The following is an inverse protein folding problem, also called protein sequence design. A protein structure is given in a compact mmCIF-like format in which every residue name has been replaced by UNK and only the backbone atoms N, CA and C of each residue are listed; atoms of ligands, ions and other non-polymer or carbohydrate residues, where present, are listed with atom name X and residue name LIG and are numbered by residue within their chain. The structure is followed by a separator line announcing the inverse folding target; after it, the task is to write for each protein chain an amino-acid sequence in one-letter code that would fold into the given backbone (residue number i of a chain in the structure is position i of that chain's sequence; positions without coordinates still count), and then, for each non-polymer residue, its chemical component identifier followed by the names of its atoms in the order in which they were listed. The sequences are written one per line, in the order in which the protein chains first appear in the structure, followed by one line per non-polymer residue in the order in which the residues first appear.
data_IF_050657054476
#
_entry.id   IF_050657054476
#
_cell.length_a   1.000
_cell.length_b   1.000
_cell.length_c   1.000
_cell.angle_alpha   90.00
_cell.angle_beta   90.00
_cell.angle_gamma   90.00
#
_symmetry.space_group_name_H-M   'P 1'
#
loop_
_entity.id
_entity.type
_entity.pdbx_description
1 polymer ?
#
# COMPACT_ATOMS: atom_id res chain seq x y z
N UNK A 1 -100.11 28.77 19.20
CA UNK A 1 -98.93 28.35 20.14
C UNK A 1 -97.97 27.82 19.81
N UNK A 2 -96.81 28.79 20.02
CA UNK A 2 -95.15 28.21 19.50
C UNK A 2 -94.82 27.72 20.92
N UNK A 3 -94.66 25.97 20.72
CA UNK A 3 -94.27 25.52 22.29
C UNK A 3 -92.81 25.64 21.89
N UNK A 4 -92.12 25.71 23.52
CA UNK A 4 -90.60 26.02 23.47
C UNK A 4 -89.83 24.83 23.26
N UNK A 5 -88.86 24.63 22.52
CA UNK A 5 -88.34 23.87 21.60
C UNK A 5 -87.41 22.50 22.65
N UNK A 6 -87.20 23.42 23.95
CA UNK A 6 -86.68 22.57 24.75
C UNK A 6 -87.15 22.45 26.00
N UNK A 7 -88.78 22.00 25.86
CA UNK A 7 -89.60 22.12 27.10
C UNK A 7 -89.65 20.56 27.55
N UNK A 8 -89.64 19.97 27.25
CA UNK A 8 -89.03 18.10 27.51
C UNK A 8 -88.09 17.96 28.65
N UNK A 9 -86.81 18.62 28.00
CA UNK A 9 -85.34 18.65 28.67
C UNK A 9 -85.45 19.69 29.83
N UNK A 10 -86.08 20.55 29.51
CA UNK A 10 -86.30 21.17 30.80
C UNK A 10 -87.35 20.99 32.20
N UNK A 11 -88.27 19.88 31.72
CA UNK A 11 -89.35 19.16 32.75
C UNK A 11 -88.14 18.48 33.22
N UNK A 12 -87.31 17.83 32.45
CA UNK A 12 -86.77 16.70 32.54
C UNK A 12 -85.70 16.66 34.25
N UNK A 13 -84.74 18.09 33.71
CA UNK A 13 -83.86 18.70 34.39
C UNK A 13 -84.27 19.27 35.55
N UNK A 14 -85.63 20.08 35.56
CA UNK A 14 -86.54 20.41 36.89
C UNK A 14 -86.70 19.30 37.84
N UNK A 15 -87.33 17.95 37.50
CA UNK A 15 -87.54 16.94 37.59
C UNK A 15 -86.76 16.18 38.36
N UNK A 16 -84.97 16.36 37.95
CA UNK A 16 -84.17 16.03 38.34
C UNK A 16 -83.60 17.03 39.36
N UNK A 17 -84.06 18.13 40.08
CA UNK A 17 -83.71 19.01 41.26
C UNK A 17 -82.05 20.11 40.54
N UNK A 18 -82.66 20.06 39.14
CA UNK A 18 -81.62 20.76 38.85
C UNK A 18 -79.81 20.41 38.81
N UNK A 19 -79.48 19.40 38.66
CA UNK A 19 -78.34 18.33 39.24
C UNK A 19 -78.11 17.56 37.86
N UNK A 20 -78.82 16.93 37.25
CA UNK A 20 -78.38 16.28 36.05
C UNK A 20 -78.10 17.30 34.55
N UNK A 21 -77.03 17.11 34.92
CA UNK A 21 -76.07 17.52 33.44
C UNK A 21 -76.11 16.75 32.10
N UNK A 22 -77.01 15.95 32.02
CA UNK A 22 -76.79 14.50 30.71
C UNK A 22 -78.14 15.41 30.13
N UNK A 23 -79.20 16.38 30.96
CA UNK A 23 -80.28 16.61 30.59
C UNK A 23 -80.29 18.13 29.89
N UNK A 24 -79.08 18.63 30.21
CA UNK A 24 -78.49 20.04 29.06
C UNK A 24 -78.77 19.85 27.95
N UNK A 25 -78.65 20.91 27.24
CA UNK A 25 -78.96 21.08 25.92
C UNK A 25 -77.42 21.19 25.06
N UNK A 26 -77.19 20.82 23.70
CA UNK A 26 -75.58 21.07 23.63
C UNK A 26 -75.83 20.71 21.93
N UNK A 27 -74.87 21.72 21.30
CA UNK A 27 -74.28 21.67 20.10
C UNK A 27 -75.57 22.33 19.28
N UNK A 28 -76.11 21.92 18.20
CA UNK A 28 -77.48 22.62 17.58
C UNK A 28 -78.52 22.42 18.34
N UNK A 29 -79.34 21.55 18.95
CA UNK A 29 -80.53 21.91 20.21
C UNK A 29 -80.15 23.25 21.01
N UNK A 30 -78.72 23.45 21.35
CA UNK A 30 -78.55 24.85 22.83
C UNK A 30 -78.51 25.93 21.43
N UNK A 31 -77.70 25.88 20.18
CA UNK A 31 -78.02 27.09 19.27
C UNK A 31 -79.25 27.15 18.89
N UNK A 32 -80.32 26.62 18.47
CA UNK A 32 -81.83 26.69 18.06
C UNK A 32 -82.58 27.09 19.36
N UNK A 33 -82.19 26.84 20.52
CA UNK A 33 -82.93 27.07 22.15
C UNK A 33 -82.45 28.53 21.90
N UNK A 34 -81.13 28.77 21.93
CA UNK A 34 -81.03 30.06 22.52
C UNK A 34 -81.68 31.37 21.04
N UNK A 35 -81.90 30.87 20.06
CA UNK A 35 -81.82 31.71 18.96
C UNK A 35 -83.62 31.58 19.10
N UNK A 36 -84.13 30.69 19.37
CA UNK A 36 -85.67 30.88 19.87
C UNK A 36 -86.22 31.91 21.19
N UNK A 37 -85.05 31.65 21.98
CA UNK A 37 -85.14 33.07 23.03
C UNK A 37 -84.91 34.01 23.14
N UNK A 38 -84.38 34.80 22.14
CA UNK A 38 -83.69 36.09 21.95
C UNK A 38 -85.21 37.26 22.42
N UNK A 39 -86.31 37.03 22.13
CA UNK A 39 -87.19 37.59 21.63
C UNK A 39 -88.21 37.05 22.62
N UNK A 40 -88.26 37.07 23.52
CA UNK A 40 -88.95 36.00 24.60
C UNK A 40 -88.68 36.45 25.75
N UNK A 41 -89.85 36.71 26.59
CA UNK A 41 -89.50 37.16 28.52
C UNK A 41 -89.30 35.42 28.71
N UNK A 42 -88.05 34.82 28.86
CA UNK A 42 -88.37 34.01 29.68
C UNK A 42 -88.77 34.03 31.31
N UNK A 43 -88.87 32.82 31.92
CA UNK A 43 -88.91 32.29 33.18
C UNK A 43 -87.39 32.12 33.86
N UNK A 44 -87.33 32.74 35.19
CA UNK A 44 -86.35 32.49 35.75
C UNK A 44 -85.68 31.24 36.07
N UNK A 45 -86.45 29.86 35.48
CA UNK A 45 -85.90 28.49 35.34
C UNK A 45 -85.07 28.39 33.92
N UNK A 46 -86.09 28.44 33.16
CA UNK A 46 -85.62 28.57 31.15
C UNK A 46 -84.34 29.28 31.50
N UNK A 47 -83.85 30.17 32.21
CA UNK A 47 -82.69 30.89 32.36
C UNK A 47 -81.75 30.30 33.05
N UNK A 48 -82.21 29.97 33.75
CA UNK A 48 -81.42 28.92 34.88
C UNK A 48 -80.42 27.54 33.98
N UNK A 49 -81.68 27.17 33.32
CA UNK A 49 -81.40 25.75 32.42
C UNK A 49 -80.83 26.18 31.28
N UNK A 50 -80.89 27.21 30.27
CA UNK A 50 -80.18 27.89 29.11
C UNK A 50 -78.79 27.93 29.62
N UNK A 51 -78.62 28.87 30.63
CA UNK A 51 -77.10 29.66 31.04
C UNK A 51 -76.58 28.38 31.92
N UNK A 52 -76.99 26.64 32.39
CA UNK A 52 -76.56 25.92 32.74
C UNK A 52 -75.73 25.02 31.24
N UNK A 53 -76.69 25.12 30.69
CA UNK A 53 -76.09 23.70 29.38
C UNK A 53 -75.48 24.83 28.56
N UNK A 54 -75.57 26.56 28.52
CA UNK A 54 -73.99 26.93 27.95
C UNK A 54 -73.03 26.74 28.49
N UNK A 55 -72.34 27.20 30.25
CA UNK A 55 -71.72 26.55 31.09
C UNK A 55 -71.46 25.21 30.81
N UNK A 56 -72.28 24.27 30.64
CA UNK A 56 -71.68 23.11 30.77
C UNK A 56 -71.00 22.56 29.38
N UNK A 57 -71.74 23.45 27.86
CA UNK A 57 -71.26 23.05 27.08
C UNK A 57 -69.45 23.64 26.51
N UNK A 58 -69.35 24.63 27.39
CA UNK A 58 -68.06 25.79 27.65
C UNK A 58 -66.93 25.33 28.43
N UNK A 59 -67.44 24.00 29.37
CA UNK A 59 -66.52 23.13 29.59
C UNK A 59 -66.38 22.04 28.85
N UNK A 60 -66.89 21.59 28.84
CA UNK A 60 -67.10 20.49 27.75
C UNK A 60 -65.74 21.19 26.43
N UNK A 61 -66.00 21.99 26.00
CA UNK A 61 -65.31 21.95 25.03
C UNK A 61 -64.06 22.90 25.43
N UNK A 62 -63.87 23.30 26.28
CA UNK A 62 -62.66 23.62 27.22
C UNK A 62 -61.89 22.31 27.98
N UNK A 63 -62.63 21.17 28.59
CA UNK A 63 -61.84 19.94 28.96
C UNK A 63 -61.23 19.50 27.43
N UNK A 64 -62.27 19.62 26.24
CA UNK A 64 -61.65 18.74 24.76
C UNK A 64 -60.75 19.56 24.26
N UNK A 65 -60.65 20.88 24.42
CA UNK A 65 -59.55 22.08 23.47
C UNK A 65 -58.14 21.18 24.65
N UNK A 66 -58.14 20.99 26.05
CA UNK A 66 -57.31 21.21 26.54
C UNK A 66 -56.13 19.27 26.49
N UNK A 67 -57.46 18.85 26.33
CA UNK A 67 -57.02 17.35 25.89
C UNK A 67 -56.25 17.06 24.98
N UNK A 68 -56.78 17.94 23.65
CA UNK A 68 -55.85 18.08 22.24
C UNK A 68 -54.70 19.00 22.31
N UNK A 69 -54.53 19.61 23.30
CA UNK A 69 -53.45 20.65 23.21
C UNK A 69 -52.32 19.80 24.49
N UNK A 70 -53.30 18.93 25.29
CA UNK A 70 -51.66 18.51 25.73
C UNK A 70 -51.66 16.91 24.99
N UNK A 71 -52.22 16.31 24.31
CA UNK A 71 -51.99 15.06 23.24
C UNK A 71 -50.96 15.96 22.04
N UNK A 72 -51.35 17.16 21.81
CA UNK A 72 -50.22 17.65 20.76
C UNK A 72 -49.08 18.08 21.21
N UNK A 73 -48.66 18.24 22.46
CA UNK A 73 -47.79 19.06 23.39
C UNK A 73 -46.84 17.25 23.11
N UNK A 74 -47.68 16.30 23.82
CA UNK A 74 -46.72 14.65 24.03
C UNK A 74 -46.24 14.55 22.62
N UNK A 75 -47.13 14.50 21.37
CA UNK A 75 -46.94 13.88 19.96
C UNK A 75 -45.52 15.11 19.68
N UNK A 76 -45.53 16.38 19.75
CA UNK A 76 -44.45 17.26 19.77
C UNK A 76 -43.63 17.26 20.04
N UNK A 77 -43.31 16.59 21.78
CA UNK A 77 -41.79 16.28 22.26
C UNK A 77 -41.70 14.33 22.04
N UNK A 78 -42.27 13.52 21.78
CA UNK A 78 -42.25 12.61 21.05
C UNK A 78 -41.56 12.74 20.18
N UNK A 79 -41.96 13.32 18.94
CA UNK A 79 -41.31 13.75 17.84
C UNK A 79 -39.99 14.51 17.80
N UNK A 80 -39.92 15.40 18.67
CA UNK A 80 -38.22 15.93 19.04
C UNK A 80 -37.39 14.97 19.91
N UNK A 81 -38.05 14.34 21.05
CA UNK A 81 -37.36 12.92 21.28
C UNK A 81 -36.81 12.38 20.18
N UNK A 82 -37.43 11.70 19.13
CA UNK A 82 -37.14 10.56 18.25
C UNK A 82 -36.20 11.87 17.24
N UNK A 83 -36.38 12.56 17.00
CA UNK A 83 -35.04 13.38 16.04
C UNK A 83 -33.80 13.23 16.60
N UNK A 84 -33.74 14.05 17.68
CA UNK A 84 -32.33 13.88 18.63
C UNK A 84 -32.04 12.51 19.16
N UNK A 85 -32.55 11.09 19.23
CA UNK A 85 -32.74 10.60 19.20
C UNK A 85 -31.71 9.92 17.96
N UNK A 86 -32.48 10.03 17.00
CA UNK A 86 -31.92 9.78 15.51
C UNK A 86 -30.52 10.43 14.94
N UNK A 87 -30.11 11.87 15.52
CA UNK A 87 -29.23 12.36 15.53
C UNK A 87 -27.88 12.04 16.42
N UNK A 88 -28.64 11.64 17.25
CA UNK A 88 -27.16 10.82 18.32
C UNK A 88 -27.04 10.08 17.75
N UNK A 89 -27.89 8.95 17.16
CA UNK A 89 -27.27 7.25 16.33
C UNK A 89 -26.59 7.78 15.28
N UNK A 90 -27.18 8.11 14.53
CA UNK A 90 -26.16 8.80 13.34
C UNK A 90 -24.78 9.29 13.58
N UNK A 91 -24.78 10.21 14.58
CA UNK A 91 -23.56 11.35 14.81
C UNK A 91 -22.76 9.81 15.36
N UNK A 92 -23.08 8.66 16.31
CA UNK A 92 -22.54 7.53 16.46
C UNK A 92 -21.86 6.69 15.72
N UNK A 93 -22.41 6.34 14.83
CA UNK A 93 -22.27 5.38 13.52
C UNK A 93 -21.36 6.50 12.42
N UNK A 94 -21.09 7.63 12.53
CA UNK A 94 -20.66 7.99 11.77
C UNK A 94 -19.00 7.98 12.41
N UNK A 95 -19.01 8.21 13.78
CA UNK A 95 -18.08 8.50 14.37
C UNK A 95 -17.20 7.15 14.79
N UNK A 96 -18.00 5.60 14.69
CA UNK A 96 -17.90 4.61 15.21
C UNK A 96 -16.83 4.46 13.49
N UNK A 97 -17.38 4.55 12.67
CA UNK A 97 -17.11 4.39 10.93
C UNK A 97 -15.33 4.88 10.85
N UNK A 98 -15.28 6.26 10.98
CA UNK A 98 -13.89 6.90 11.38
C UNK A 98 -13.43 5.98 12.02
N UNK A 99 -13.13 5.95 13.30
CA UNK A 99 -12.81 5.21 14.07
C UNK A 99 -11.73 3.97 13.16
N UNK A 100 -13.17 3.12 12.51
CA UNK A 100 -12.39 2.35 11.76
C UNK A 100 -11.19 2.26 10.46
N UNK A 101 -11.79 3.16 9.91
CA UNK A 101 -11.36 3.74 9.09
C UNK A 101 -9.61 4.08 9.38
N UNK A 102 -9.48 4.89 10.59
CA UNK A 102 -8.40 5.43 10.83
C UNK A 102 -7.01 3.89 11.35
N UNK A 103 -8.15 3.44 11.82
CA UNK A 103 -7.32 1.97 12.39
C UNK A 103 -7.13 1.15 11.18
N UNK A 104 -7.67 0.97 10.52
CA UNK A 104 -7.46 0.14 9.04
C UNK A 104 -6.19 0.85 8.32
N UNK A 105 -6.31 2.28 8.60
CA UNK A 105 -5.41 3.20 7.66
C UNK A 105 -3.79 2.81 8.33
N UNK A 106 -4.16 2.75 9.68
CA UNK A 106 -2.73 3.08 10.65
C UNK A 106 -2.06 0.99 10.64
N UNK A 107 -3.11 0.57 10.73
CA UNK A 107 -2.08 -1.42 10.57
C UNK A 107 -1.86 -0.84 9.03
N UNK A 108 -2.28 -0.69 7.77
CA UNK A 108 -1.96 -0.50 6.90
C UNK A 108 -0.19 -0.26 6.32
N UNK A 109 -0.11 1.35 7.42
CA UNK A 109 0.69 2.08 7.09
C UNK A 109 1.97 0.95 7.72
N UNK A 110 1.32 0.61 8.79
CA UNK A 110 2.27 -0.37 9.70
C UNK A 110 2.92 -1.35 9.05
N UNK A 111 2.06 -2.23 8.21
CA UNK A 111 2.42 -3.51 7.69
C UNK A 111 3.40 -3.01 6.24
N UNK A 112 3.03 -2.15 5.53
CA UNK A 112 3.84 -1.36 4.27
C UNK A 112 5.30 -1.37 5.17
N UNK A 113 5.27 -0.33 6.05
CA UNK A 113 6.52 -0.16 6.83
C UNK A 113 7.58 -1.42 7.28
N UNK A 114 7.11 -2.47 8.04
CA UNK A 114 7.31 -3.75 8.63
C UNK A 114 7.79 -4.61 7.00
N UNK A 115 7.22 -4.93 6.13
CA UNK A 115 7.23 -5.50 4.76
C UNK A 115 8.35 -4.71 4.30
N UNK A 116 8.51 -3.26 4.01
CA UNK A 116 9.59 -2.92 3.98
C UNK A 116 11.28 -3.16 4.37
N UNK A 117 11.18 -2.97 5.55
CA UNK A 117 12.09 -3.09 6.61
C UNK A 117 12.24 -4.96 6.58
N UNK A 118 11.67 -5.82 6.17
CA UNK A 118 11.86 -7.30 6.55
C UNK A 118 12.75 -7.37 4.64
N UNK A 119 12.75 -7.02 3.70
CA UNK A 119 13.11 -6.87 2.01
C UNK A 119 14.56 -5.58 2.04
N UNK A 120 14.77 -4.86 3.30
CA UNK A 120 15.95 -4.59 3.00
C UNK A 120 16.17 -5.24 4.42
N UNK A 121 16.32 -6.31 5.32
CA UNK A 121 16.76 -6.98 5.81
C UNK A 121 16.86 -8.80 4.59
N UNK A 122 16.07 -8.80 4.08
CA UNK A 122 16.72 -9.80 3.33
C UNK A 122 17.37 -9.75 2.48
N UNK A 123 17.43 -8.51 2.04
CA UNK A 123 18.92 -8.29 0.69
C UNK A 123 19.94 -8.23 1.68
N UNK A 124 20.23 -7.67 2.29
CA UNK A 124 21.21 -7.36 3.63
C UNK A 124 21.55 -9.01 3.99
N UNK A 125 20.73 -9.70 4.49
CA UNK A 125 21.48 -11.04 4.57
C UNK A 125 21.79 -11.75 3.12
N UNK A 126 21.55 -11.86 1.85
CA UNK A 126 22.00 -12.53 0.64
C UNK A 126 23.24 -11.27 0.52
N UNK A 127 23.12 -10.32 0.34
CA UNK A 127 25.15 -9.08 0.64
C UNK A 127 25.59 -9.99 1.02
N UNK A 128 25.48 -10.17 2.28
CA UNK A 128 26.24 -11.08 3.62
C UNK A 128 27.03 -12.49 3.21
N UNK A 129 25.93 -13.04 2.70
CA UNK A 129 26.31 -14.37 1.96
C UNK A 129 27.26 -14.12 0.99
N UNK A 130 26.65 -13.60 -0.02
CA UNK A 130 28.01 -13.02 -0.91
C UNK A 130 29.34 -12.67 -0.76
N UNK A 131 29.59 -11.82 0.10
CA UNK A 131 30.74 -11.37 0.46
C UNK A 131 31.66 -12.73 0.86
N UNK A 132 30.61 -13.48 2.22
CA UNK A 132 31.34 -14.58 2.33
C UNK A 132 31.87 -15.53 1.77
N UNK A 133 31.09 -15.99 0.73
CA UNK A 133 31.25 -16.90 -0.69
C UNK A 133 32.35 -16.44 -1.27
N UNK A 134 32.48 -14.77 -1.87
CA UNK A 134 33.75 -14.58 -2.67
C UNK A 134 35.09 -14.81 -1.56
N UNK A 135 34.79 -14.58 -0.32
CA UNK A 135 35.89 -14.94 0.57
C UNK A 135 36.12 -15.99 0.65
N UNK A 136 35.42 -17.13 0.51
CA UNK A 136 35.71 -18.38 0.53
C UNK A 136 36.14 -18.90 -0.68
N UNK A 137 35.68 -18.49 -1.84
CA UNK A 137 36.59 -18.72 -3.15
C UNK A 137 37.60 -18.08 -3.34
N UNK A 138 38.14 -17.43 -2.95
CA UNK A 138 39.02 -16.41 -3.31
C UNK A 138 40.43 -17.07 -3.37
N UNK A 139 40.81 -18.49 -2.81
CA UNK A 139 42.14 -19.31 -2.95
C UNK A 139 41.87 -19.68 -4.14
N UNK A 140 40.75 -20.28 -4.78
CA UNK A 140 40.80 -21.03 -6.22
C UNK A 140 40.47 -20.13 -7.20
N UNK A 141 39.41 -18.98 -7.07
CA UNK A 141 39.38 -18.54 -8.29
C UNK A 141 39.25 -16.78 -7.91
N UNK A 142 40.31 -16.37 -7.80
CA UNK A 142 40.56 -15.13 -7.44
C UNK A 142 39.81 -14.04 -8.25
N UNK A 143 39.80 -14.14 -9.27
CA UNK A 143 39.27 -13.01 -10.20
C UNK A 143 37.39 -13.10 -10.27
N UNK A 144 37.15 -14.17 -10.25
CA UNK A 144 35.57 -14.55 -10.21
C UNK A 144 35.22 -14.09 -8.42
N UNK A 145 35.58 -14.08 -7.47
CA UNK A 145 35.59 -13.40 -6.33
C UNK A 145 35.91 -12.36 -5.87
N UNK A 146 36.83 -11.42 -7.04
CA UNK A 146 36.78 -10.67 -6.96
C UNK A 146 35.52 -9.73 -7.38
N UNK A 147 35.19 -10.30 -8.68
CA UNK A 147 33.80 -9.79 -9.17
C UNK A 147 32.44 -10.23 -8.27
N UNK A 148 32.36 -10.96 -7.85
CA UNK A 148 31.26 -11.46 -7.02
C UNK A 148 31.60 -9.98 -5.89
N UNK A 149 32.50 -9.86 -5.12
CA UNK A 149 32.70 -8.88 -4.07
C UNK A 149 32.35 -7.49 -4.30
N UNK A 150 32.71 -7.05 -5.89
CA UNK A 150 32.39 -6.21 -6.37
C UNK A 150 30.70 -5.64 -6.51
N UNK A 151 29.95 -6.71 -7.17
CA UNK A 151 28.65 -6.71 -7.41
C UNK A 151 28.33 -6.66 -6.34
N UNK A 152 28.11 -7.34 -5.15
CA UNK A 152 27.82 -7.40 -3.75
C UNK A 152 27.83 -6.19 -2.94
N UNK A 153 29.21 -5.26 -3.06
CA UNK A 153 29.57 -3.77 -2.64
C UNK A 153 28.07 -2.81 -3.58
N UNK A 154 28.52 -2.91 -4.69
CA UNK A 154 27.70 -2.40 -5.24
C UNK A 154 26.02 -2.22 -5.48
N UNK A 155 25.49 -3.59 -4.46
CA UNK A 155 24.77 -3.74 -4.46
C UNK A 155 23.97 -3.39 -2.96
N UNK A 156 25.18 -3.32 -2.05
CA UNK A 156 25.47 -2.75 -0.69
C UNK A 156 24.79 -1.14 -0.53
N UNK A 157 25.58 -0.56 -2.07
CA UNK A 157 25.70 0.99 -2.12
C UNK A 157 24.87 1.03 -2.38
N UNK A 158 23.68 0.23 -2.85
CA UNK A 158 22.44 0.83 -3.44
C UNK A 158 20.95 0.25 -2.31
N UNK A 159 21.42 -0.20 -1.26
CA UNK A 159 20.99 -0.36 -0.23
C UNK A 159 21.02 0.37 1.12
N UNK A 160 22.09 1.17 1.00
CA UNK A 160 22.20 2.36 2.04
C UNK A 160 22.24 3.69 1.60
N UNK A 161 21.08 4.39 0.68
CA UNK A 161 21.21 4.82 0.62
C UNK A 161 20.42 6.45 1.24
N UNK A 162 19.89 5.83 2.79
CA UNK A 162 18.95 6.40 3.43
C UNK A 162 19.74 7.45 4.74
N UNK A 163 21.26 7.39 4.04
CA UNK A 163 22.14 8.09 5.19
C UNK A 163 22.39 7.59 6.52
N UNK A 164 21.67 6.06 6.86
CA UNK A 164 21.72 5.06 7.64
C UNK A 164 23.01 4.64 7.83
N UNK A 165 23.54 4.74 9.01
CA UNK A 165 24.78 3.70 9.34
C UNK A 165 24.80 2.44 8.70
N UNK A 166 25.96 1.98 8.08
CA UNK A 166 26.29 0.71 8.00
C UNK A 166 25.89 -0.50 8.60
N UNK A 167 26.32 -0.50 10.08
CA UNK A 167 25.63 -1.57 11.57
C UNK A 167 24.59 -1.46 11.53
N UNK A 168 23.28 -0.60 10.76
CA UNK A 168 22.16 -0.98 10.99
C UNK A 168 21.60 -2.29 9.57
N UNK A 169 22.63 -3.16 8.71
CA UNK A 169 22.43 -3.39 7.83
C UNK A 169 23.17 -4.55 8.07
N UNK A 170 22.97 -6.04 7.98
CA UNK A 170 23.45 -7.26 8.18
C UNK A 170 24.03 -7.81 6.91
N UNK A 171 25.10 -6.96 6.46
CA UNK A 171 26.01 -6.88 5.11
C UNK A 171 27.43 -6.24 5.55
N UNK A 172 28.12 -6.75 6.22
CA UNK A 172 29.53 -6.01 6.65
C UNK A 172 30.44 -7.22 5.76
N UNK A 173 30.44 -8.00 5.16
CA UNK A 173 31.15 -9.12 4.40
C UNK A 173 31.22 -8.67 3.22
N UNK A 174 30.90 -8.01 2.60
CA UNK A 174 30.94 -7.63 1.15
C UNK A 174 32.60 -6.30 1.10
N UNK A 175 32.57 -5.74 2.30
CA UNK A 175 33.11 -4.52 2.05
C UNK A 175 34.54 -5.15 2.70
N UNK A 176 34.67 -5.77 3.44
CA UNK A 176 35.54 -6.30 3.98
C UNK A 176 36.30 -7.64 3.02
N UNK A 177 35.04 -8.53 2.13
CA UNK A 177 35.52 -9.33 0.96
C UNK A 177 36.77 -8.48 0.33
N UNK A 178 35.59 -7.24 -0.28
CA UNK A 178 36.86 -6.13 -1.13
C UNK A 178 37.80 -5.89 -0.84
N UNK A 179 38.12 -5.09 0.21
CA UNK A 179 39.20 -4.87 0.95
C UNK A 179 40.30 -6.52 0.93
N UNK A 180 39.73 -7.33 1.56
CA UNK A 180 41.02 -8.07 1.76
C UNK A 180 41.12 -9.27 0.54
N UNK A 181 40.37 -9.31 -0.14
CA UNK A 181 40.44 -10.18 -2.01
C UNK A 181 41.89 -8.71 -2.65
N UNK A 182 41.12 -7.45 -2.57
CA UNK A 182 41.82 -6.43 -3.63
C UNK A 182 43.35 -6.34 -2.94
N UNK A 183 43.53 -6.44 -1.91
CA UNK A 183 44.54 -6.28 -0.77
C UNK A 183 45.78 -7.55 -1.52
N UNK A 184 44.78 -8.56 -1.65
CA UNK A 184 45.41 -9.87 -1.81
C UNK A 184 45.45 -10.83 -3.15
N UNK A 185 44.80 -10.22 -3.90
CA UNK A 185 44.82 -10.36 -5.16
C UNK A 185 46.67 -9.97 -5.69
N UNK A 186 46.76 -11.66 -6.89
CA UNK A 186 48.26 -11.22 -6.84
C UNK A 186 48.58 -11.90 -8.66
N UNK A 187 49.54 -11.62 -9.20
CA UNK A 187 49.64 -12.39 -10.08
C UNK A 187 50.36 -14.30 -10.43
N UNK A 188 49.16 -14.79 -11.01
CA UNK A 188 49.34 -16.01 -10.83
C UNK A 188 50.32 -16.93 -11.04
N UNK A 189 50.59 -16.34 -12.18
CA UNK A 189 52.08 -16.81 -13.26
C UNK A 189 52.46 -15.78 -14.27
N UNK A 190 53.96 -16.03 -14.38
CA UNK A 190 54.53 -15.09 -14.65
C UNK A 190 55.54 -16.19 -16.15
N UNK A 191 55.40 -15.84 -17.30
CA UNK A 191 56.09 -16.29 -18.25
C UNK A 191 57.36 -15.60 -19.05
N UNK A 192 58.25 -16.37 -18.50
CA UNK A 192 59.47 -15.78 -19.77
C UNK A 192 59.35 -16.42 -20.89
N UNK A 193 58.89 -15.74 -22.04
CA UNK A 193 58.38 -16.30 -23.49
C UNK A 193 59.33 -16.00 -24.11
N UNK A 194 60.02 -15.04 -24.43
CA UNK A 194 60.84 -15.23 -25.25
C UNK A 194 62.08 -14.20 -24.81
N UNK A 195 63.15 -13.78 -25.70
CA UNK A 195 64.47 -12.93 -25.60
C UNK A 195 64.31 -11.73 -26.30
N UNK A 196 63.45 -11.92 -26.99
CA UNK A 196 63.02 -10.28 -27.40
C UNK A 196 61.83 -9.60 -26.83
N UNK A 197 61.60 -8.28 -27.11
CA UNK A 197 60.46 -7.69 -26.74
C UNK A 197 59.22 -8.67 -27.32
N UNK A 198 58.49 -9.13 -26.40
CA UNK A 198 56.95 -9.56 -26.98
C UNK A 198 56.01 -8.51 -27.72
N UNK A 199 55.86 -8.54 -29.02
CA UNK A 199 55.41 -7.33 -29.52
C UNK A 199 53.47 -7.99 -29.62
N UNK A 200 53.43 -9.28 -29.49
CA UNK A 200 51.90 -10.06 -30.05
C UNK A 200 51.50 -10.85 -28.90
N UNK A 201 50.44 -11.06 -28.10
CA UNK A 201 50.18 -12.33 -27.38
C UNK A 201 48.48 -12.52 -27.72
N UNK A 202 47.96 -13.70 -28.23
CA UNK A 202 46.56 -14.11 -29.01
C UNK A 202 46.27 -15.16 -27.95
N UNK A 203 45.01 -15.67 -27.52
CA UNK A 203 44.67 -16.80 -27.01
C UNK A 203 44.32 -17.63 -28.75
N UNK A 204 44.11 -18.72 -28.00
CA UNK A 204 43.37 -19.60 -29.06
C UNK A 204 41.49 -19.73 -28.76
N UNK A 205 41.32 -19.88 -30.08
CA UNK A 205 39.29 -19.65 -29.78
C UNK A 205 38.59 -20.89 -28.28
N UNK A 206 39.53 -22.06 -28.31
CA UNK A 206 39.10 -22.90 -27.19
C UNK A 206 39.67 -22.63 -25.75
N UNK A 207 40.56 -21.40 -26.22
CA UNK A 207 41.24 -21.10 -24.79
C UNK A 207 42.33 -22.18 -23.87
N UNK A 208 42.50 -23.02 -24.94
CA UNK A 208 43.46 -23.90 -24.81
C UNK A 208 45.22 -23.66 -24.57
N UNK A 209 45.19 -22.31 -25.77
CA UNK A 209 46.22 -22.23 -25.95
C UNK A 209 46.61 -20.77 -25.63
N UNK A 210 47.92 -20.32 -25.77
CA UNK A 210 48.52 -19.08 -25.98
C UNK A 210 49.45 -19.07 -27.09
N UNK A 211 49.06 -17.89 -28.02
CA UNK A 211 50.41 -17.51 -29.20
C UNK A 211 50.83 -16.21 -28.69
N UNK A 212 52.23 -16.44 -28.75
CA UNK A 212 53.28 -15.00 -28.60
C UNK A 212 54.00 -15.36 -29.59
N UNK A 213 54.17 -13.25 -30.37
CA UNK A 213 55.28 -13.02 -31.51
C UNK A 213 56.27 -12.39 -30.68
N UNK A 214 57.55 -12.01 -31.11
CA UNK A 214 58.15 -11.31 -30.74
C UNK A 214 59.89 -11.24 -31.45
N UNK A 215 60.51 -9.80 -31.15
CA UNK A 215 61.68 -9.25 -31.76
C UNK A 215 62.55 -10.20 -31.75
N UNK A 216 62.56 -11.14 -31.52
CA UNK A 216 63.36 -12.84 -31.07
C UNK A 216 63.71 -13.49 -32.60
N UNK A 217 62.21 -12.81 -33.21
CA UNK A 217 62.21 -13.70 -34.84
C UNK A 217 61.26 -15.03 -34.58
N UNK A 218 61.08 -15.10 -33.54
CA UNK A 218 60.36 -16.66 -33.76
C UNK A 218 58.46 -16.25 -32.92
N UNK A 219 57.79 -16.66 -33.31
CA UNK A 219 56.50 -17.08 -32.52
C UNK A 219 56.41 -18.28 -31.89
N UNK A 220 55.58 -18.20 -30.32
CA UNK A 220 55.49 -19.92 -29.49
C UNK A 220 54.49 -19.88 -29.36
N UNK A 221 53.97 -21.23 -28.96
CA UNK A 221 52.96 -21.38 -28.69
C UNK A 221 53.09 -21.98 -27.28
N UNK A 222 52.23 -21.87 -26.28
CA UNK A 222 51.84 -22.17 -24.77
C UNK A 222 50.90 -22.58 -24.40
N UNK A 223 50.61 -23.70 -23.69
CA UNK A 223 49.69 -24.24 -22.84
C UNK A 223 49.59 -23.53 -21.41
N UNK A 224 48.38 -23.36 -21.18
CA UNK A 224 48.14 -22.37 -20.14
C UNK A 224 48.96 -22.93 -18.87
N UNK A 225 49.71 -23.50 -18.39
CA UNK A 225 50.39 -24.06 -17.49
C UNK A 225 51.84 -23.46 -17.76
N UNK A 226 51.87 -23.05 -18.80
CA UNK A 226 53.18 -22.03 -18.92
C UNK A 226 54.30 -22.95 -19.97
N UNK A 227 54.28 -24.09 -20.80
CA UNK A 227 54.69 -24.87 -21.16
C UNK A 227 55.01 -24.26 -22.82
N UNK A 228 56.13 -24.60 -23.11
CA UNK A 228 56.18 -24.20 -24.65
C UNK A 228 55.48 -25.28 -25.45
N UNK A 229 54.93 -25.63 -26.26
CA UNK A 229 54.39 -26.59 -27.66
C UNK A 229 54.89 -26.33 -28.38
N UNK A 230 55.41 -25.60 -29.61
CA UNK A 230 55.80 -25.51 -30.34
C UNK A 230 56.49 -23.90 -30.77
N UNK A 231 57.56 -23.83 -30.52
CA UNK A 231 58.44 -22.59 -31.58
C UNK A 231 58.66 -22.93 -32.86
N UNK A 232 57.72 -21.43 -33.43
CA UNK A 232 57.69 -21.49 -34.77
C UNK A 232 58.57 -20.79 -35.08
N UNK A 233 59.26 -21.02 -35.81
CA UNK A 233 60.92 -20.41 -36.22
C UNK A 233 60.99 -20.89 -38.19
N UNK A 234 61.56 -19.11 -38.61
CA UNK A 234 61.23 -19.49 -40.06
C UNK A 234 61.53 -17.84 -40.51
N UNK A 235 61.14 -16.87 -39.52
CA UNK A 235 61.25 -15.69 -39.80
C UNK A 235 63.05 -15.06 -40.22
N UNK A 236 62.76 -14.02 -40.90
CA UNK A 236 64.62 -13.54 -40.80
C UNK A 236 64.39 -11.89 -40.27
N UNK A 237 63.30 -11.66 -39.69
CA UNK A 237 62.86 -9.87 -39.06
C UNK A 237 61.80 -10.68 -38.09
N UNK A 238 61.97 -9.28 -36.97
CA UNK A 238 61.01 -10.02 -35.56
C UNK A 238 59.39 -9.96 -36.08
N UNK A 239 58.78 -10.91 -35.17
CA UNK A 239 57.41 -11.45 -35.83
C UNK A 239 56.40 -10.20 -35.21
N UNK A 240 55.69 -9.19 -35.83
CA UNK A 240 54.44 -8.51 -35.17
C UNK A 240 53.30 -8.90 -34.70
N UNK A 241 52.72 -10.15 -35.50
CA UNK A 241 51.52 -10.66 -35.61
C UNK A 241 51.83 -11.91 -35.28
N UNK A 242 50.86 -12.74 -34.19
CA UNK A 242 50.66 -14.07 -34.31
C UNK A 242 49.53 -14.41 -34.39
N UNK A 243 48.44 -15.15 -34.77
CA UNK A 243 47.05 -15.63 -34.62
C UNK A 243 46.82 -16.95 -35.03
N UNK A 244 46.16 -17.56 -34.31
CA UNK A 244 45.30 -18.75 -34.97
C UNK A 244 43.93 -18.08 -35.61
N UNK A 245 44.06 -19.50 -36.80
CA UNK A 245 42.58 -19.46 -37.50
C UNK A 245 41.42 -19.68 -36.63
N UNK A 246 40.19 -19.32 -37.42
CA UNK A 246 39.14 -19.55 -35.82
C UNK A 246 38.56 -21.11 -36.26
N UNK A 247 39.43 -21.64 -37.20
CA UNK A 247 39.24 -23.38 -36.76
C UNK A 247 40.29 -24.03 -36.00
N UNK A 248 41.12 -23.28 -35.45
CA UNK A 248 42.11 -23.55 -34.37
C UNK A 248 43.67 -24.04 -34.64
N UNK A 249 43.42 -24.97 -36.45
CA UNK A 249 44.16 -25.85 -37.00
C UNK A 249 45.26 -25.28 -37.45
N UNK A 250 45.16 -23.92 -38.12
CA UNK A 250 46.00 -22.91 -38.62
C UNK A 250 46.84 -21.89 -37.71
N UNK A 251 47.93 -21.51 -38.27
CA UNK A 251 48.27 -19.97 -37.55
C UNK A 251 48.94 -19.32 -38.96
N UNK A 252 48.72 -18.14 -38.31
CA UNK A 252 49.33 -17.19 -39.37
C UNK A 252 50.35 -16.29 -38.68
N UNK A 253 51.70 -15.96 -39.03
CA UNK A 253 52.17 -15.30 -38.75
C UNK A 253 53.09 -14.10 -39.53
N UNK A 254 53.48 -12.77 -39.35
CA UNK A 254 53.78 -11.93 -39.96
C UNK A 254 55.05 -11.39 -39.28
N UNK A 255 55.48 -10.96 -39.78
CA UNK A 255 57.15 -10.40 -39.85
C UNK A 255 57.82 -9.06 -40.57
N UNK A 256 58.84 -8.39 -40.13
CA UNK A 256 59.19 -7.44 -40.30
C UNK A 256 60.41 -8.10 -42.04
N UNK A 257 60.43 -9.02 -41.90
CA UNK A 257 61.47 -9.51 -43.21
C UNK A 257 60.05 -9.55 -44.70
N UNK A 258 58.82 -9.10 -44.71
CA UNK A 258 57.89 -8.92 -45.35
C UNK A 258 56.82 -10.59 -46.29
N UNK A 259 57.30 -11.15 -45.20
CA UNK A 259 56.84 -12.79 -45.46
C UNK A 259 55.53 -13.17 -44.50
N UNK A 260 54.31 -13.60 -44.82
CA UNK A 260 54.02 -13.93 -43.60
C UNK A 260 54.41 -15.11 -43.83
N UNK A 261 54.15 -16.26 -43.10
CA UNK A 261 54.39 -17.81 -42.76
C UNK A 261 52.98 -18.15 -42.31
N UNK A 262 52.40 -19.26 -43.04
CA UNK A 262 51.22 -19.49 -42.68
C UNK A 262 51.40 -21.53 -42.27
N UNK A 263 51.27 -21.36 -41.01
CA UNK A 263 52.01 -23.02 -40.60
C UNK A 263 50.59 -23.33 -40.21
N UNK A 264 50.64 -25.72 -40.63
CA UNK A 264 49.70 -25.95 -40.00
C UNK A 264 49.84 -26.37 -38.24
N UNK A 265 49.42 -26.48 -37.01
CA UNK A 265 49.65 -26.52 -35.96
C UNK A 265 49.26 -28.24 -36.17
N UNK A 266 49.96 -29.00 -36.60
CA UNK A 266 50.32 -30.74 -36.65
C UNK A 266 49.99 -31.06 -34.95
N UNK A 267 48.64 -31.01 -34.48
CA UNK A 267 48.17 -31.55 -33.23
C UNK A 267 48.78 -33.29 -33.50
N UNK A 268 50.45 -33.27 -33.02
CA UNK A 268 50.44 -34.85 -32.80
C UNK A 268 49.76 -35.40 -31.54
N UNK A 269 48.76 -36.11 -31.29
CA UNK A 269 48.29 -36.65 -30.60
C UNK A 269 49.11 -37.30 -28.77
#
# INVERSE_FOLDING_TARGET
MNLRPYSEALSAWVAANCQDDSRLLRGKALKDANIWAVDKSLSKQDYQFLNASQELEKQEIATALSLQEEESRILAQANDTLTTAQYKAKRQTRIGGAVLICSVIGATIAFIGANHQLQEAQEGTKLERAGVTALKQFETKQIESLVTAMDAGQRLKKLVKDGRSLENYPATSPLFALQTITNNIREVKQFVAHEGNITTVNWSDDGKYLITGSDDKTARIWDLSGKLIVPLKGHQGGVYNAEFNPDGRHILTSSDDKQFVSGILLANN
#
